data_IF_072178284129
#
_entry.id   IF_072178284129
#
_cell.length_a   1.000
_cell.length_b   1.000
_cell.length_c   1.000
_cell.angle_alpha   90.00
_cell.angle_beta   90.00
_cell.angle_gamma   90.00
#
_symmetry.space_group_name_H-M   'P 1'
#
loop_
_entity.id
_entity.type
_entity.pdbx_description
1 polymer ?
#
# COMPACT_ATOMS: atom_id res chain seq x y z
N UNK A 1 6.15 3.48 -30.30
CA UNK A 1 5.08 2.36 -30.04
C UNK A 1 5.99 1.65 -28.95
N UNK A 2 7.17 1.24 -28.99
CA UNK A 2 8.08 0.64 -27.59
C UNK A 2 7.68 0.97 -26.48
N UNK A 3 7.94 2.18 -26.11
CA UNK A 3 7.71 3.06 -25.18
C UNK A 3 6.48 3.09 -24.03
N UNK A 4 5.24 3.03 -25.19
CA UNK A 4 4.13 2.77 -24.00
C UNK A 4 3.44 1.13 -23.48
N UNK A 5 4.30 0.01 -24.46
CA UNK A 5 4.39 -1.25 -24.10
C UNK A 5 4.98 -0.98 -22.76
N UNK A 6 6.29 -0.86 -23.03
CA UNK A 6 6.86 -1.24 -21.33
C UNK A 6 6.31 -0.21 -20.13
N UNK A 7 5.73 0.63 -20.39
CA UNK A 7 4.74 1.59 -19.16
C UNK A 7 3.52 0.91 -18.81
N UNK A 8 2.49 0.39 -19.45
CA UNK A 8 1.72 -0.75 -19.40
C UNK A 8 2.35 -2.01 -18.46
N UNK A 9 3.36 -2.13 -18.78
CA UNK A 9 3.82 -3.26 -18.34
C UNK A 9 4.42 -3.06 -16.75
N UNK A 10 4.71 -1.80 -16.65
CA UNK A 10 5.25 -1.40 -15.36
C UNK A 10 4.27 -1.33 -14.06
N UNK A 11 3.55 0.10 -14.57
CA UNK A 11 2.06 -0.23 -14.10
C UNK A 11 1.61 -1.21 -13.27
N UNK A 12 0.86 -2.37 -14.44
CA UNK A 12 0.32 -3.59 -14.34
C UNK A 12 1.18 -4.57 -13.17
N UNK A 13 2.52 -4.62 -13.38
CA UNK A 13 3.30 -5.19 -12.57
C UNK A 13 3.03 -4.74 -10.88
N UNK A 14 3.14 -3.16 -10.92
CA UNK A 14 3.08 -2.45 -9.68
C UNK A 14 1.78 -2.74 -8.92
N UNK A 15 0.37 -2.73 -9.68
CA UNK A 15 -0.90 -3.45 -9.48
C UNK A 15 -0.93 -5.02 -8.70
N UNK A 16 -0.16 -5.53 -9.80
CA UNK A 16 -0.27 -7.27 -9.68
C UNK A 16 0.57 -7.59 -8.01
N UNK A 17 1.45 -6.82 -7.76
CA UNK A 17 2.39 -6.89 -6.56
C UNK A 17 1.68 -6.38 -5.09
N UNK A 18 0.76 -5.29 -5.68
CA UNK A 18 0.13 -4.59 -4.84
C UNK A 18 -1.31 -5.19 -4.21
N UNK A 19 -1.51 -5.62 -4.89
CA UNK A 19 -3.27 -6.48 -5.05
C UNK A 19 -2.86 -7.83 -3.99
N UNK A 20 -1.43 -8.34 -4.48
CA UNK A 20 -1.29 -9.48 -3.67
C UNK A 20 -0.84 -9.08 -1.94
N UNK A 21 -0.11 -8.51 -1.95
CA UNK A 21 0.48 -8.03 -0.54
C UNK A 21 -0.76 -7.36 0.29
N UNK A 22 -1.62 -6.30 -0.30
CA UNK A 22 -2.83 -6.08 0.35
C UNK A 22 -3.99 -7.23 0.49
N UNK A 23 -4.30 -7.43 -0.53
CA UNK A 23 -5.20 -8.98 -0.70
C UNK A 23 -4.56 -10.06 0.75
N UNK A 24 -3.45 -10.50 0.43
CA UNK A 24 -2.96 -11.43 1.64
C UNK A 24 -2.97 -10.85 2.83
N UNK A 25 -2.35 -9.60 3.45
CA UNK A 25 -2.40 -8.92 4.18
C UNK A 25 -3.96 -8.62 4.89
N UNK A 26 -4.97 -7.83 4.11
CA UNK A 26 -6.14 -8.37 4.59
C UNK A 26 -6.68 -9.12 5.35
N UNK A 27 -6.51 -10.63 4.27
CA UNK A 27 -7.14 -11.69 4.71
C UNK A 27 -6.68 -11.98 6.02
N UNK A 28 -5.81 -12.15 6.07
CA UNK A 28 -4.86 -12.76 7.37
C UNK A 28 -5.41 -11.64 8.63
N UNK A 29 -5.49 -10.68 8.60
CA UNK A 29 -6.01 -9.31 9.81
C UNK A 29 -7.45 -9.50 9.85
N UNK A 30 -8.06 -9.94 8.67
CA UNK A 30 -9.81 -10.45 8.95
C UNK A 30 -9.84 -11.82 9.46
N UNK A 31 -8.90 -12.64 9.09
CA UNK A 31 -9.73 -14.12 9.80
C UNK A 31 -8.69 -14.13 10.98
N UNK A 32 -7.68 -13.90 11.31
CA UNK A 32 -6.86 -14.04 12.33
C UNK A 32 -6.11 -13.16 12.90
N UNK A 33 -6.80 -11.91 13.23
CA UNK A 33 -6.12 -10.90 14.26
C UNK A 33 -5.36 -11.18 15.01
N UNK A 34 -5.54 -12.55 16.20
CA UNK A 34 -4.95 -12.34 17.27
C UNK A 34 -3.90 -13.14 16.73
N UNK A 35 -3.27 -14.29 15.68
CA UNK A 35 -2.21 -14.46 15.27
C UNK A 35 -1.12 -13.12 14.73
N UNK A 36 -2.23 -12.02 14.13
CA UNK A 36 -1.02 -11.45 13.18
C UNK A 36 -0.41 -10.73 14.23
N UNK A 37 -1.76 -10.67 15.45
CA UNK A 37 -0.96 -9.63 16.48
C UNK A 37 0.37 -10.40 17.17
N UNK A 38 -0.20 -11.60 17.65
CA UNK A 38 1.21 -12.13 18.26
C UNK A 38 2.51 -12.19 17.85
N UNK A 39 2.45 -12.40 16.02
CA UNK A 39 3.70 -12.10 15.48
C UNK A 39 4.09 -10.72 15.72
N UNK A 40 3.58 -9.88 16.13
CA UNK A 40 4.26 -8.37 16.28
C UNK A 40 4.46 -7.99 17.73
N UNK A 41 3.31 -8.55 18.39
CA UNK A 41 3.27 -8.06 20.06
C UNK A 41 2.76 -9.22 20.75
N UNK A 42 3.03 -9.97 21.89
CA UNK A 42 2.52 -10.78 22.57
C UNK A 42 1.38 -10.56 23.69
N UNK A 43 1.08 -9.39 23.67
CA UNK A 43 -0.01 -8.85 23.94
C UNK A 43 -1.57 -9.16 23.83
N UNK A 44 -2.38 -9.09 25.06
CA UNK A 44 -3.55 -9.37 24.43
C UNK A 44 -4.60 -8.56 24.25
N UNK A 45 -5.32 -8.60 22.71
CA UNK A 45 -6.17 -7.72 22.25
C UNK A 45 -7.13 -6.98 22.48
N UNK A 46 -7.73 -5.91 23.21
CA UNK A 46 -9.01 -5.56 23.57
C UNK A 46 -10.08 -5.49 22.47
N UNK A 47 -11.16 -5.76 22.70
CA UNK A 47 -12.19 -6.50 21.59
C UNK A 47 -12.31 -5.32 20.69
N UNK A 48 -11.78 -3.67 21.09
CA UNK A 48 -12.10 -2.39 20.36
C UNK A 48 -10.91 -2.21 19.34
N UNK A 49 -9.76 -2.58 19.49
CA UNK A 49 -8.31 -3.00 18.59
C UNK A 49 -8.66 -3.92 17.89
N UNK A 50 -9.14 -5.09 18.19
CA UNK A 50 -9.60 -6.44 17.22
C UNK A 50 -10.63 -5.71 15.86
N UNK A 51 -11.81 -5.51 16.59
CA UNK A 51 -12.91 -4.77 15.51
C UNK A 51 -11.93 -3.55 14.49
N UNK A 52 -11.18 -2.67 15.37
CA UNK A 52 -10.18 -1.48 14.13
C UNK A 52 -9.50 -2.34 13.34
N UNK A 53 -8.61 -3.20 13.68
CA UNK A 53 -8.06 -3.90 12.45
C UNK A 53 -8.84 -4.73 11.78
N UNK A 54 -9.94 -5.47 11.90
CA UNK A 54 -11.23 -5.97 11.24
C UNK A 54 -11.52 -4.60 10.02
N UNK A 55 -11.89 -4.09 10.53
CA UNK A 55 -12.64 -2.62 9.81
C UNK A 55 -11.68 -2.35 8.72
N UNK A 56 -10.17 -2.24 9.30
CA UNK A 56 -8.67 -1.92 8.39
C UNK A 56 -8.58 -3.07 7.20
N UNK A 57 -8.91 -4.14 7.85
CA UNK A 57 -8.63 -5.43 6.56
C UNK A 57 -9.46 -5.28 5.83
N UNK A 58 -11.14 -4.98 5.63
CA UNK A 58 -12.22 -4.85 4.86
C UNK A 58 -11.54 -3.66 3.91
N UNK A 59 -10.80 -2.51 4.86
CA UNK A 59 -10.27 -1.51 3.41
C UNK A 59 -9.68 -2.04 2.88
N UNK A 60 -8.42 -2.92 2.86
CA UNK A 60 -7.25 -3.09 2.90
C UNK A 60 -8.03 -4.17 1.08
N UNK A 61 -8.93 -4.93 1.60
CA UNK A 61 -9.66 -5.78 0.46
C UNK A 61 -9.93 -5.17 -0.35
N UNK A 62 -10.59 -4.19 0.25
CA UNK A 62 -11.00 -3.09 -0.87
C UNK A 62 -10.50 -2.22 -1.95
N UNK A 63 -9.02 -2.15 -1.19
CA UNK A 63 -7.86 -1.75 -2.28
C UNK A 63 -7.08 -2.29 -2.77
N UNK A 64 -6.95 -3.68 -2.31
CA UNK A 64 -7.05 -4.80 -3.60
C UNK A 64 -7.73 -5.47 -4.84
N UNK A 65 -9.15 -5.22 -4.33
CA UNK A 65 -10.01 -5.27 -5.36
C UNK A 65 -9.93 -4.16 -6.29
N UNK A 66 -9.54 -2.82 -5.64
CA UNK A 66 -9.03 -1.77 -6.89
C UNK A 66 -7.94 -2.11 -7.66
N UNK A 67 -6.98 -2.77 -6.95
CA UNK A 67 -5.61 -3.12 -7.68
C UNK A 67 -5.46 -4.01 -8.49
N UNK A 68 -6.63 -5.17 -8.41
CA UNK A 68 -6.88 -6.16 -9.21
C UNK A 68 -7.48 -5.59 -10.55
N UNK A 69 -8.67 -4.77 -10.34
CA UNK A 69 -9.47 -4.59 -11.75
C UNK A 69 -8.46 -3.70 -12.46
N UNK A 70 -7.47 -2.73 -11.74
CA UNK A 70 -6.64 -1.54 -12.40
C UNK A 70 -6.34 -1.88 -14.06
N UNK A 71 -5.34 -2.75 -14.32
CA UNK A 71 -4.92 -3.32 -15.14
C UNK A 71 -6.12 -3.60 -16.42
N UNK A 72 -7.60 -3.53 -16.44
CA UNK A 72 -8.24 -3.83 -17.25
C UNK A 72 -8.57 -2.72 -17.71
N UNK A 73 -8.59 -0.99 -16.87
CA UNK A 73 -9.03 -0.05 -17.18
C UNK A 73 -8.31 0.79 -18.45
N UNK A 74 -9.32 1.73 -19.44
CA UNK A 74 -7.92 2.30 -20.27
C UNK A 74 -6.90 3.03 -19.52
N UNK A 75 -5.77 3.06 -20.30
CA UNK A 75 -4.74 3.96 -20.02
C UNK A 75 -4.37 5.48 -18.90
N UNK A 76 -5.75 5.85 -19.54
CA UNK A 76 -6.01 7.23 -18.61
C UNK A 76 -6.53 7.04 -17.10
N UNK A 77 -7.44 5.88 -17.48
CA UNK A 77 -7.84 5.65 -15.64
C UNK A 77 -6.90 4.91 -14.99
N UNK A 78 -6.02 3.77 -15.26
CA UNK A 78 -5.25 3.90 -14.49
C UNK A 78 -4.49 4.28 -13.86
N UNK A 79 -3.83 5.60 -14.94
CA UNK A 79 -3.08 6.43 -14.37
C UNK A 79 -3.30 7.37 -13.42
N UNK A 80 -4.85 7.31 -13.16
CA UNK A 80 -5.87 8.64 -12.17
C UNK A 80 -5.71 7.31 -10.93
N UNK A 81 -5.94 6.37 -10.70
CA UNK A 81 -6.11 4.92 -10.12
C UNK A 81 -4.83 5.19 -9.49
N UNK A 82 -3.24 4.91 -10.37
CA UNK A 82 -2.26 4.71 -9.49
C UNK A 82 -1.74 6.35 -8.80
N UNK A 83 -2.17 7.19 -9.58
CA UNK A 83 -2.18 8.62 -8.98
C UNK A 83 -2.62 8.39 -7.26
N UNK A 84 -3.87 8.12 -7.31
CA UNK A 84 -5.27 8.15 -6.38
C UNK A 84 -3.90 7.33 -5.19
N UNK A 85 -3.76 6.35 -5.25
CA UNK A 85 -3.16 5.63 -4.71
C UNK A 85 -1.65 5.78 -4.21
N UNK A 86 -0.91 6.82 -4.77
CA UNK A 86 0.39 7.21 -4.72
C UNK A 86 0.28 8.33 -3.36
N UNK A 87 -0.95 8.99 -3.61
CA UNK A 87 -1.11 10.09 -2.58
C UNK A 87 -1.67 9.50 -0.96
N UNK A 88 -2.64 8.39 -1.22
CA UNK A 88 -2.49 7.65 -0.16
C UNK A 88 -1.30 7.48 0.76
N UNK A 89 -0.44 6.36 -0.45
CA UNK A 89 0.56 6.11 -0.04
C UNK A 89 1.83 6.77 0.76
N UNK A 90 1.72 8.03 0.71
CA UNK A 90 2.50 9.09 0.54
C UNK A 90 2.18 9.40 2.03
N UNK A 91 0.58 9.93 1.94
CA UNK A 91 -0.14 10.34 3.48
C UNK A 91 -0.21 9.26 4.34
N UNK A 92 -0.33 8.21 4.29
CA UNK A 92 -0.09 6.62 5.12
C UNK A 92 1.15 6.64 5.69
N UNK A 93 2.57 6.68 5.03
CA UNK A 93 3.83 7.07 5.06
C UNK A 93 4.23 8.44 6.32
N UNK A 94 3.27 9.37 5.78
CA UNK A 94 3.79 10.38 6.80
C UNK A 94 2.92 10.36 8.25
N UNK A 95 1.85 9.58 7.65
CA UNK A 95 1.03 9.28 8.97
C UNK A 95 1.98 8.10 10.24
N UNK A 96 2.07 7.34 9.19
CA UNK A 96 3.57 6.46 10.05
C UNK A 96 4.88 7.02 11.12
N UNK A 97 5.47 7.82 10.13
CA UNK A 97 6.30 8.72 10.31
C UNK A 97 6.42 9.92 11.64
N UNK A 98 4.76 9.85 11.40
CA UNK A 98 4.63 10.98 12.49
C UNK A 98 4.42 10.22 14.43
N UNK A 99 3.72 9.27 13.61
CA UNK A 99 3.79 8.15 14.64
C UNK A 99 4.94 7.62 15.18
N UNK A 100 5.95 7.39 14.91
CA UNK A 100 7.37 6.54 15.32
C UNK A 100 8.05 7.52 15.75
N UNK A 101 8.08 8.87 14.92
CA UNK A 101 9.33 9.92 15.56
C UNK A 101 8.40 10.95 16.83
N UNK A 102 7.33 10.93 16.79
CA UNK A 102 6.80 11.86 17.30
C UNK A 102 5.69 10.97 18.35
N UNK A 103 5.03 10.61 18.10
CA UNK A 103 3.79 9.65 19.09
C UNK A 103 4.31 8.68 20.27
N UNK A 104 5.11 7.69 19.37
CA UNK A 104 5.48 6.61 19.54
C UNK A 104 7.23 6.42 20.33
N UNK A 105 7.76 7.15 20.97
CA UNK A 105 9.15 7.55 21.25
C UNK A 105 9.46 6.28 22.18
N UNK A 106 8.52 6.45 23.02
CA UNK A 106 8.27 5.78 24.44
C UNK A 106 7.63 4.65 24.31
N UNK A 107 7.10 4.04 23.23
CA UNK A 107 7.04 2.93 23.25
C UNK A 107 7.67 1.53 22.90
N UNK A 108 7.17 0.44 23.81
CA UNK A 108 7.78 -0.90 23.42
C UNK A 108 8.40 -1.38 22.14
N UNK A 109 9.55 -1.49 22.60
CA UNK A 109 10.22 -2.17 20.77
C UNK A 109 9.45 -2.77 20.04
N UNK A 110 9.19 -3.86 20.45
CA UNK A 110 8.13 -4.68 19.77
C UNK A 110 7.06 -4.26 18.92
N UNK A 111 6.67 -3.53 19.69
CA UNK A 111 5.28 -2.32 18.98
C UNK A 111 5.64 -1.09 18.02
N UNK A 112 6.92 -0.38 18.57
CA UNK A 112 7.60 -0.11 17.51
C UNK A 112 8.37 -0.42 15.88
N UNK A 113 8.80 -1.88 16.35
CA UNK A 113 9.16 -2.11 15.23
C UNK A 113 8.03 -2.65 14.27
N UNK A 114 7.00 -2.94 15.00
CA UNK A 114 5.51 -3.61 14.27
C UNK A 114 5.07 -2.76 13.29
N UNK A 115 5.09 -1.46 13.90
CA UNK A 115 4.50 -0.01 13.41
C UNK A 115 5.66 0.30 12.38
N UNK A 116 7.18 0.26 12.45
CA UNK A 116 7.69 0.81 11.58
C UNK A 116 7.74 -0.12 10.41
N UNK A 117 7.83 -1.52 10.47
CA UNK A 117 7.51 -2.68 9.20
C UNK A 117 6.69 -2.03 8.64
N UNK A 118 5.22 -1.96 9.30
CA UNK A 118 4.02 -1.35 8.59
C UNK A 118 4.22 -0.38 7.49
N UNK A 119 4.45 0.69 8.08
CA UNK A 119 5.34 2.12 7.48
C UNK A 119 5.80 1.89 6.78
N UNK A 120 6.98 1.31 6.74
CA UNK A 120 7.78 0.65 5.02
C UNK A 120 7.27 0.47 4.72
N UNK A 121 6.28 -0.69 3.88
CA UNK A 121 5.34 -0.92 2.99
C UNK A 121 4.70 -0.13 2.33
N UNK A 122 4.27 1.21 2.88
CA UNK A 122 3.69 2.27 2.45
C UNK A 122 4.32 3.02 1.84
N UNK A 123 5.70 3.28 2.15
CA UNK A 123 6.53 3.82 1.65
C UNK A 123 7.51 3.34 0.37
N UNK A 124 7.76 1.92 0.52
CA UNK A 124 7.89 1.09 -0.63
C UNK A 124 6.97 1.28 -1.68
N UNK A 125 5.46 1.52 -1.22
CA UNK A 125 4.55 1.42 -2.35
C UNK A 125 4.08 2.68 -2.95
N UNK A 126 4.69 3.93 -2.58
CA UNK A 126 4.74 5.16 -2.78
C UNK A 126 5.79 5.70 -3.84
N UNK A 127 7.05 4.90 -3.55
CA UNK A 127 8.55 4.85 -4.33
C UNK A 127 7.86 3.77 -5.31
N UNK A 128 7.37 2.84 -5.55
CA UNK A 128 7.28 1.61 -6.73
C UNK A 128 5.70 2.93 -7.60
N UNK A 129 4.71 2.99 -7.05
CA UNK A 129 4.09 4.06 -7.61
C UNK A 129 4.26 5.26 -8.43
N UNK A 130 5.07 6.01 -7.59
CA UNK A 130 5.72 7.17 -7.84
C UNK A 130 6.79 7.05 -9.33
N UNK A 131 7.56 5.91 -9.24
CA UNK A 131 8.56 5.17 -10.40
C UNK A 131 7.99 4.95 -11.44
N UNK A 132 6.68 4.32 -11.60
CA UNK A 132 5.91 3.55 -12.57
C UNK A 132 5.01 5.01 -13.29
N UNK A 133 4.61 6.22 -12.37
CA UNK A 133 4.39 7.35 -13.10
C UNK A 133 5.24 8.37 -13.65
N UNK A 134 6.32 8.22 -13.04
CA UNK A 134 7.56 9.13 -13.78
C UNK A 134 7.85 8.60 -15.08
N UNK A 135 7.76 7.56 -15.10
CA UNK A 135 8.44 6.76 -16.01
C UNK A 135 7.03 6.74 -17.75
N UNK A 136 5.90 7.29 -17.11
CA UNK A 136 5.13 7.37 -17.53
C UNK A 136 4.40 8.86 -18.08
N UNK A 137 5.42 9.60 -17.94
CA UNK A 137 5.55 11.56 -18.21
C UNK A 137 6.53 11.14 -19.34
N UNK A 138 7.74 10.74 -19.13
CA UNK A 138 8.58 10.91 -20.05
C UNK A 138 8.46 10.26 -21.24
N UNK A 139 8.14 9.02 -21.36
CA UNK A 139 7.58 8.08 -22.48
C UNK A 139 6.19 9.35 -23.38
N UNK A 140 5.23 9.61 -22.67
CA UNK A 140 4.28 10.79 -22.92
C UNK A 140 5.30 11.98 -23.71
N UNK A 141 5.86 12.39 -23.30
CA UNK A 141 6.76 13.28 -23.81
C UNK A 141 7.58 13.63 -25.11
N UNK A 142 8.21 12.37 -24.84
CA UNK A 142 8.77 11.67 -26.18
C UNK A 142 8.40 11.43 -27.13
N UNK A 143 6.90 11.36 -27.16
CA UNK A 143 5.84 10.72 -28.13
C UNK A 143 4.94 12.35 -28.76
N UNK A 144 5.45 13.15 -28.08
CA UNK A 144 4.30 14.39 -28.61
C UNK A 144 5.89 15.21 -29.48
N UNK A 145 6.80 14.59 -29.64
CA UNK A 145 8.18 15.77 -30.31
C UNK A 145 8.57 15.13 -31.60
#
# INVERSE_FOLDING_TARGET
ESGSVALLTMLTSVFNVHRFIAGGFGLALLLAPDAVNAAMTARAMPMEERLTLQSWACFMIGVAGIAHFAPTFPTAAQRAVAKCLLVCFVLESLLYAKALFVDLKDADTGYWTGFGLTGSIFAALAVAYGTALMSSSDADDLAMR
#
